data_IF_830655079460
#
_entry.id   IF_830655079460
#
_cell.length_a   1.000
_cell.length_b   1.000
_cell.length_c   1.000
_cell.angle_alpha   90.00
_cell.angle_beta   90.00
_cell.angle_gamma   90.00
#
_symmetry.space_group_name_H-M   'P 1'
#
loop_
_entity.id
_entity.type
_entity.pdbx_description
1 polymer ?
#
# COMPACT_ATOMS: atom_id res chain seq x y z
N UNK A 1 -11.62 -14.90 -8.15
CA UNK A 1 -11.38 -12.96 -7.61
C UNK A 1 -11.09 -12.30 -8.34
N UNK A 2 -11.11 -11.07 -8.52
CA UNK A 2 -10.21 -10.49 -9.92
C UNK A 2 -8.90 -9.97 -8.96
N UNK A 3 -8.03 -10.34 -9.91
CA UNK A 3 -6.35 -10.06 -9.66
C UNK A 3 -6.82 -8.67 -9.54
N UNK A 4 -7.32 -7.44 -10.02
CA UNK A 4 -7.46 -6.54 -9.47
C UNK A 4 -7.48 -5.53 -8.08
N UNK A 5 -8.66 -6.80 -7.16
CA UNK A 5 -9.17 -6.82 -6.02
C UNK A 5 -8.09 -7.15 -5.11
N UNK A 6 -7.18 -8.37 -4.97
CA UNK A 6 -6.31 -8.70 -4.28
C UNK A 6 -5.04 -8.12 -3.84
N UNK A 7 -4.95 -7.47 -5.47
CA UNK A 7 -3.66 -6.56 -5.75
C UNK A 7 -3.79 -4.96 -4.68
N UNK A 8 -5.36 -4.50 -5.01
CA UNK A 8 -5.91 -3.67 -4.35
C UNK A 8 -5.97 -3.56 -2.71
N UNK A 9 -6.32 -4.72 -1.99
CA UNK A 9 -6.63 -4.79 -0.36
C UNK A 9 -5.31 -4.95 -0.42
N UNK A 10 -4.24 -5.55 -0.71
CA UNK A 10 -2.63 -5.65 -0.16
C UNK A 10 -2.11 -4.08 -0.53
N UNK A 11 -2.67 -3.60 -1.38
CA UNK A 11 -2.31 -2.19 -1.36
C UNK A 11 -2.54 -1.10 -0.59
N UNK A 12 -3.96 -1.53 0.43
CA UNK A 12 -4.49 -0.67 1.50
C UNK A 12 -4.12 -1.55 2.61
N UNK A 13 -3.85 -2.73 2.92
CA UNK A 13 -3.11 -3.62 4.14
C UNK A 13 -1.98 -2.25 4.04
N UNK A 14 -1.06 -2.56 3.16
CA UNK A 14 0.33 -1.72 3.40
C UNK A 14 0.13 -0.27 3.71
N UNK A 15 -0.46 0.45 2.92
CA UNK A 15 -0.27 1.41 3.09
C UNK A 15 -0.85 1.70 5.02
N UNK A 16 -1.82 1.36 4.99
CA UNK A 16 -2.44 1.28 6.65
C UNK A 16 -0.97 0.79 7.34
N UNK A 17 -0.45 -0.13 7.29
CA UNK A 17 1.01 -0.56 7.96
C UNK A 17 2.16 0.63 8.22
N UNK A 18 2.27 1.19 6.61
CA UNK A 18 3.88 2.11 6.87
C UNK A 18 2.49 3.49 7.13
N UNK A 19 1.89 3.73 7.56
CA UNK A 19 1.05 4.93 8.23
C UNK A 19 1.08 4.65 9.67
N UNK A 20 1.09 3.73 10.21
CA UNK A 20 0.93 3.31 11.88
C UNK A 20 2.21 3.17 12.10
N UNK A 21 3.41 3.17 11.12
CA UNK A 21 4.89 3.28 11.60
C UNK A 21 5.61 4.53 11.72
N UNK A 22 4.95 5.34 10.46
CA UNK A 22 5.03 7.01 10.05
C UNK A 22 4.68 7.50 11.51
N UNK A 23 3.78 7.30 11.65
CA UNK A 23 2.86 7.97 12.58
C UNK A 23 3.16 7.71 14.17
N UNK A 24 3.78 6.71 14.14
CA UNK A 24 4.71 6.64 15.98
C UNK A 24 6.21 7.12 15.80
N UNK A 25 6.78 7.03 14.22
CA UNK A 25 8.44 7.76 14.17
C UNK A 25 7.95 9.68 13.89
N UNK A 26 6.86 9.65 13.59
CA UNK A 26 6.75 11.18 13.36
C UNK A 26 6.31 11.99 14.33
N UNK A 27 5.43 10.94 15.91
CA UNK A 27 5.02 11.87 17.00
C UNK A 27 3.79 12.67 16.43
N UNK A 28 3.03 11.54 15.55
CA UNK A 28 1.59 12.25 15.22
C UNK A 28 1.70 12.96 14.15
N UNK A 29 2.07 13.10 13.15
CA UNK A 29 2.56 13.75 12.29
C UNK A 29 1.66 13.22 10.87
N UNK A 30 0.08 13.76 11.01
CA UNK A 30 -0.85 13.31 10.18
C UNK A 30 -0.26 13.21 8.72
N UNK A 31 0.04 14.72 8.32
CA UNK A 31 0.50 15.12 7.07
C UNK A 31 1.53 14.46 6.36
N UNK A 32 2.54 13.81 7.29
CA UNK A 32 3.53 13.34 6.84
C UNK A 32 3.67 11.57 6.06
N UNK A 33 2.78 10.83 7.22
CA UNK A 33 2.31 10.27 7.62
C UNK A 33 1.40 9.55 6.75
N UNK A 34 0.64 10.60 6.67
CA UNK A 34 -0.62 9.90 4.73
C UNK A 34 -0.29 10.09 3.62
N UNK A 35 0.93 10.81 3.75
CA UNK A 35 1.20 11.06 1.60
C UNK A 35 2.68 9.77 2.14
N UNK A 36 3.31 9.23 3.74
CA UNK A 36 4.21 7.97 3.15
C UNK A 36 3.19 7.21 2.75
N UNK A 37 1.82 6.84 3.67
CA UNK A 37 1.48 5.57 3.55
C UNK A 37 1.05 5.47 2.18
N UNK A 38 0.52 6.57 1.34
CA UNK A 38 -0.12 6.76 0.26
C UNK A 38 0.39 6.71 -1.25
N UNK A 39 2.07 6.91 -0.76
CA UNK A 39 2.47 6.59 -2.09
C UNK A 39 3.42 5.37 -2.08
N UNK A 40 3.64 4.79 -0.71
CA UNK A 40 4.09 3.38 -0.31
C UNK A 40 3.01 2.21 -0.73
N UNK A 41 1.98 2.49 -0.15
CA UNK A 41 0.85 1.70 -0.90
C UNK A 41 0.29 2.03 -2.60
N UNK A 42 0.32 2.99 -2.95
CA UNK A 42 0.50 2.79 -4.77
C UNK A 42 1.38 2.49 -5.12
N UNK A 43 2.38 2.19 -4.64
CA UNK A 43 3.69 1.32 -5.06
C UNK A 43 3.26 -0.25 -4.48
N UNK A 44 3.20 -0.62 -3.77
CA UNK A 44 2.66 -1.71 -2.94
C UNK A 44 0.85 -2.78 -4.22
N UNK A 45 0.48 -1.58 -4.23
CA UNK A 45 -0.88 -1.82 -5.07
C UNK A 45 -0.09 -2.29 -6.94
N UNK A 46 0.69 -1.57 -7.41
CA UNK A 46 1.44 -1.68 -8.56
C UNK A 46 1.98 -2.94 -8.91
N UNK A 47 2.88 -3.13 -7.88
CA UNK A 47 4.13 -4.15 -7.64
C UNK A 47 3.18 -5.20 -7.98
N UNK A 48 1.98 -6.09 -6.93
CA UNK A 48 0.80 -7.03 -6.75
C UNK A 48 0.16 -6.83 -7.98
N UNK A 49 -0.41 -6.39 -8.11
CA UNK A 49 -0.84 -5.96 -9.96
C UNK A 49 0.08 -6.54 -11.10
N UNK A 50 1.25 -6.24 -10.70
CA UNK A 50 2.12 -6.75 -11.82
C UNK A 50 2.80 -8.19 -11.95
N UNK A 51 2.96 -8.64 -10.46
CA UNK A 51 2.81 -10.11 -10.29
C UNK A 51 1.70 -11.03 -10.11
N UNK A 52 0.68 -10.46 -10.24
CA UNK A 52 -0.71 -11.72 -10.53
C UNK A 52 -0.66 -11.37 -11.80
N UNK A 53 -0.75 -10.48 -12.78
CA UNK A 53 -0.91 -10.26 -14.32
C UNK A 53 -0.16 -11.06 -14.93
N UNK A 54 1.60 -11.36 -14.37
CA UNK A 54 2.40 -12.57 -14.68
C UNK A 54 1.65 -13.93 -14.55
N UNK A 55 1.69 -14.25 -12.93
CA UNK A 55 0.79 -15.45 -12.97
C UNK A 55 -0.29 -15.67 -13.90
N UNK A 56 -1.25 -15.29 -14.13
CA UNK A 56 -2.07 -15.17 -14.91
C UNK A 56 -2.06 -15.61 -15.98
N UNK A 57 -1.13 -15.36 -17.14
CA UNK A 57 -0.52 -15.15 -18.30
C UNK A 57 -0.19 -16.68 -18.62
#
# INVERSE_FOLDING_TARGET
>A
MSNVLVAFLIGVGFAGWVYSKIQRQTGGNTQTSLIAAGASGFVAFLLMWMIMGMISG
#
